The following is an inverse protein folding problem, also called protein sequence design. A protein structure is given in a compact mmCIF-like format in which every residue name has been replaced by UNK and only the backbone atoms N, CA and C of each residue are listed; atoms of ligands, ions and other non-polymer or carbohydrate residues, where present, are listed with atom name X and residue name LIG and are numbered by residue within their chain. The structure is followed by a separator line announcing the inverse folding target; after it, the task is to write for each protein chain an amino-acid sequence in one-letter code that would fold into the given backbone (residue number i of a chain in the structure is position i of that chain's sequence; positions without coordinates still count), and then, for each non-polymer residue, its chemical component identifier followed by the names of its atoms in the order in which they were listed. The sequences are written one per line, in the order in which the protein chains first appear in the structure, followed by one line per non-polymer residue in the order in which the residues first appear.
data_IF_486417885207
#
_entry.id   IF_486417885207
#
_cell.length_a   1.000
_cell.length_b   1.000
_cell.length_c   1.000
_cell.angle_alpha   90.00
_cell.angle_beta   90.00
_cell.angle_gamma   90.00
#
_symmetry.space_group_name_H-M   'P 1'
#
loop_
_entity.id
_entity.type
_entity.pdbx_description
1 polymer ?
#
# COMPACT_ATOMS: atom_id res chain seq x y z
N UNK A 1 5.06 29.58 22.13
CA UNK A 1 3.78 28.96 21.73
C UNK A 1 3.74 27.94 20.94
N UNK A 2 3.20 26.68 21.55
CA UNK A 2 3.49 25.64 21.14
C UNK A 2 2.48 25.14 20.20
N UNK A 3 2.38 25.40 18.57
CA UNK A 3 1.14 24.96 17.83
C UNK A 3 1.67 23.75 17.43
N UNK A 4 0.88 22.43 17.99
CA UNK A 4 0.31 21.44 17.34
C UNK A 4 0.91 20.31 18.56
N UNK A 5 0.11 19.92 19.70
CA UNK A 5 -0.55 18.34 19.53
C UNK A 5 -1.00 18.13 18.91
N UNK A 6 -0.48 17.17 17.91
CA UNK A 6 -1.12 16.46 16.93
C UNK A 6 -0.64 14.96 17.38
N UNK A 7 -1.64 14.48 18.31
CA UNK A 7 -1.88 12.75 18.57
C UNK A 7 -2.72 12.69 17.33
N UNK A 8 -1.92 13.04 16.29
CA UNK A 8 -2.61 11.92 14.46
C UNK A 8 -2.70 10.90 14.94
N UNK A 9 -4.11 10.14 15.02
CA UNK A 9 -4.06 8.78 15.37
C UNK A 9 -3.98 8.19 14.16
N UNK A 10 -3.67 8.79 12.69
CA UNK A 10 -3.58 8.10 11.07
C UNK A 10 -2.08 8.79 10.86
N UNK A 11 -1.33 7.64 10.91
CA UNK A 11 -0.02 7.35 10.46
C UNK A 11 0.67 6.37 9.19
N UNK A 12 1.70 6.83 8.51
CA UNK A 12 1.84 6.29 7.70
C UNK A 12 2.85 5.18 8.56
N UNK A 13 2.70 3.40 8.35
CA UNK A 13 2.84 2.54 8.75
C UNK A 13 4.11 1.46 7.68
N UNK A 14 4.00 1.65 6.51
CA UNK A 14 4.52 0.76 5.87
C UNK A 14 4.71 1.45 4.19
N UNK A 15 5.12 0.78 3.27
CA UNK A 15 5.45 1.48 1.97
C UNK A 15 6.22 -0.06 1.49
N UNK A 16 5.72 0.06 -0.22
CA UNK A 16 6.27 -0.82 -0.90
C UNK A 16 6.34 0.04 -2.68
N UNK A 17 7.47 -0.73 -3.44
CA UNK A 17 7.44 -0.59 -4.20
C UNK A 17 6.31 -1.25 -5.56
N UNK A 18 6.40 -1.07 -6.62
CA UNK A 18 5.49 -1.41 -7.82
C UNK A 18 6.07 -1.48 -9.08
N UNK A 19 5.81 -2.45 -10.12
CA UNK A 19 5.92 -2.34 -11.54
C UNK A 19 4.22 -2.73 -12.33
N UNK A 20 3.92 -2.25 -12.92
CA UNK A 20 2.88 -2.65 -13.46
C UNK A 20 3.32 -2.49 -14.90
N UNK A 21 2.94 -3.47 -16.21
CA UNK A 21 2.76 -3.67 -17.48
C UNK A 21 4.22 -4.27 -17.83
N UNK A 22 3.85 -4.61 -19.32
CA UNK A 22 5.41 -4.83 -19.68
C UNK A 22 6.63 -4.07 -20.08
N UNK A 23 6.04 -2.56 -21.28
CA UNK A 23 7.15 -2.00 -21.49
C UNK A 23 6.48 -0.76 -22.11
N UNK A 24 6.46 0.41 -21.69
CA UNK A 24 7.18 0.92 -20.57
C UNK A 24 6.02 0.33 -18.95
N UNK A 25 7.06 -0.22 -18.32
CA UNK A 25 6.42 -0.36 -16.76
C UNK A 25 5.96 1.04 -16.46
N UNK A 26 4.59 0.86 -15.62
CA UNK A 26 4.27 2.16 -14.54
C UNK A 26 5.04 1.83 -13.00
N UNK A 27 6.05 2.41 -12.84
CA UNK A 27 7.32 2.15 -11.62
C UNK A 27 6.27 3.22 -10.45
N UNK A 28 6.29 3.15 -9.45
CA UNK A 28 6.44 3.81 -8.43
C UNK A 28 6.05 3.07 -6.79
N UNK A 29 5.97 4.01 -5.77
CA UNK A 29 5.69 3.07 -4.50
C UNK A 29 4.46 3.86 -4.29
N UNK A 30 4.07 2.67 -3.03
CA UNK A 30 2.82 2.69 -2.35
C UNK A 30 2.79 3.02 -0.79
N UNK A 31 2.17 3.87 -0.24
CA UNK A 31 2.13 4.24 1.08
C UNK A 31 1.13 3.56 1.88
N UNK A 32 0.91 2.88 2.87
CA UNK A 32 -0.06 2.25 4.22
C UNK A 32 -0.01 3.02 4.99
N UNK A 33 -1.48 4.05 5.63
CA UNK A 33 -1.18 4.20 6.53
C UNK A 33 -2.04 3.04 7.94
N UNK A 34 -2.17 3.38 8.98
CA UNK A 34 -2.89 2.15 10.08
C UNK A 34 -3.96 2.22 9.44
N UNK A 35 -4.69 3.55 9.13
CA UNK A 35 -6.30 3.57 8.89
C UNK A 35 -6.32 3.06 7.63
N UNK A 36 -5.57 1.87 6.94
CA UNK A 36 -5.61 1.21 5.64
C UNK A 36 -5.96 1.88 4.29
N UNK A 37 -5.59 3.51 4.30
CA UNK A 37 -5.98 4.42 3.25
C UNK A 37 -4.24 4.22 2.33
N UNK A 38 -4.41 4.40 1.32
CA UNK A 38 -3.29 4.22 0.09
C UNK A 38 -3.10 5.24 -0.63
N UNK A 39 -1.60 5.68 -1.09
CA UNK A 39 -1.13 6.75 -1.46
C UNK A 39 -0.81 6.23 -1.99
N UNK A 40 -0.14 6.48 -3.83
CA UNK A 40 0.76 6.01 -4.47
C UNK A 40 1.53 7.52 -4.83
N UNK A 41 3.12 7.33 -5.39
CA UNK A 41 4.03 8.20 -6.09
C UNK A 41 5.13 7.64 -6.85
N UNK A 42 3.89 7.93 -8.17
CA UNK A 42 4.54 7.08 -9.15
C UNK A 42 5.27 7.84 -9.92
N UNK A 43 6.01 6.85 -11.05
CA UNK A 43 7.09 7.68 -11.45
C UNK A 43 7.26 8.53 -12.64
N UNK A 44 7.37 9.49 -13.55
CA UNK A 44 7.18 10.31 -14.69
C UNK A 44 7.40 9.31 -15.63
N UNK A 45 8.49 8.46 -15.31
CA UNK A 45 9.02 7.21 -16.14
C UNK A 45 10.03 6.31 -16.08
N UNK A 46 10.32 5.57 -16.13
CA UNK A 46 11.27 4.63 -15.58
C UNK A 46 12.36 5.19 -15.08
N UNK A 47 12.88 6.31 -14.73
CA UNK A 47 14.37 6.61 -15.00
C UNK A 47 14.24 8.35 -13.97
N UNK A 48 12.52 8.69 -13.26
CA UNK A 48 12.49 9.59 -13.11
C UNK A 48 11.32 9.88 -11.98
N UNK A 49 11.76 9.47 -11.23
CA UNK A 49 10.41 10.19 -10.17
C UNK A 49 9.35 10.98 -10.43
N UNK A 50 8.22 10.63 -10.19
CA UNK A 50 7.17 11.76 -9.93
C UNK A 50 6.98 12.70 -8.64
N UNK A 51 6.52 13.71 -8.60
CA UNK A 51 6.46 14.91 -7.91
C UNK A 51 4.93 14.55 -7.15
N UNK A 52 3.87 14.52 -6.70
CA UNK A 52 2.83 14.68 -6.52
C UNK A 52 2.41 12.75 -6.00
N UNK A 53 2.07 12.93 -4.64
CA UNK A 53 1.18 11.93 -4.16
C UNK A 53 -0.32 12.00 -4.02
N UNK A 54 -0.78 11.09 -4.19
CA UNK A 54 -1.97 10.89 -4.91
C UNK A 54 -2.99 9.75 -4.02
N UNK A 55 -4.01 9.87 -3.22
CA UNK A 55 -4.57 8.66 -3.06
C UNK A 55 -5.09 7.90 -3.86
N UNK A 56 -5.29 6.89 -3.51
CA UNK A 56 -5.77 5.42 -4.45
C UNK A 56 -7.12 4.87 -3.94
N UNK A 57 -6.86 4.36 -2.46
CA UNK A 57 -8.61 3.81 -2.04
C UNK A 57 -8.13 3.60 -0.33
N UNK A 58 -9.39 3.16 0.22
CA UNK A 58 -8.85 2.39 1.62
C UNK A 58 -9.71 1.11 1.44
N UNK A 59 -8.41 0.49 2.06
CA UNK A 59 -8.28 -0.91 2.07
C UNK A 59 -9.91 -1.43 2.52
N UNK A 60 -9.87 -1.25 4.09
CA UNK A 60 -11.23 -1.47 5.10
C UNK A 60 -11.26 -0.38 6.23
N UNK A 61 -12.38 -0.60 6.62
CA UNK A 61 -12.56 0.34 7.66
C UNK A 61 -11.36 0.21 9.29
N UNK A 62 -10.69 -0.63 9.13
CA UNK A 62 -9.77 -0.67 10.42
C UNK A 62 -8.70 -0.08 10.87
N UNK A 63 -8.05 0.33 11.60
CA UNK A 63 -7.17 0.98 11.84
C UNK A 63 -6.10 0.80 12.70
N UNK A 64 -5.85 -0.60 12.60
CA UNK A 64 -4.36 -0.99 12.73
C UNK A 64 -3.84 -2.07 12.02
N UNK A 65 -3.82 -1.57 10.91
CA UNK A 65 -2.99 -1.67 9.66
C UNK A 65 -1.20 -1.77 10.01
N UNK A 66 -0.92 -2.64 9.70
CA UNK A 66 0.54 -2.96 10.15
C UNK A 66 1.88 -2.73 8.99
N UNK A 67 0.92 -3.73 8.13
CA UNK A 67 2.33 -3.63 6.88
C UNK A 67 1.52 -3.92 5.23
N UNK A 68 2.40 -3.57 4.23
CA UNK A 68 1.82 -3.58 2.68
C UNK A 68 3.09 -4.08 2.70
N UNK A 69 3.22 -5.73 1.92
CA UNK A 69 4.41 -6.19 1.08
C UNK A 69 3.79 -6.54 -0.36
N UNK A 70 4.77 -6.32 -1.61
CA UNK A 70 4.43 -7.29 -2.68
C UNK A 70 4.98 -8.31 -3.24
N UNK A 71 4.42 -9.43 -3.89
CA UNK A 71 5.39 -10.03 -4.84
C UNK A 71 4.96 -10.04 -5.77
N UNK A 72 6.07 -10.28 -7.06
CA UNK A 72 5.89 -10.30 -8.25
C UNK A 72 6.11 -12.24 -9.00
N UNK A 73 5.11 -12.30 -10.15
CA UNK A 73 5.33 -14.06 -10.12
C UNK A 73 5.64 -13.27 -12.22
N UNK A 74 6.10 -14.64 -12.47
CA UNK A 74 7.63 -14.81 -13.24
C UNK A 74 7.15 -13.91 -14.84
N UNK A 75 7.74 -12.92 -15.38
CA UNK A 75 8.22 -12.19 -16.19
C UNK A 75 6.95 -10.90 -16.21
N UNK A 76 7.16 -10.47 -14.98
CA UNK A 76 6.45 -9.06 -14.59
C UNK A 76 5.46 -8.54 -15.10
N UNK A 77 4.17 -9.68 -15.46
CA UNK A 77 3.13 -9.24 -15.93
C UNK A 77 1.92 -9.25 -14.77
N UNK A 78 2.57 -10.14 -13.78
CA UNK A 78 1.08 -10.36 -12.91
C UNK A 78 2.35 -10.12 -10.98
N UNK A 79 1.50 -9.07 -10.57
CA UNK A 79 1.56 -8.77 -8.91
C UNK A 79 0.71 -8.78 -8.10
N UNK A 80 1.27 -8.81 -6.96
CA UNK A 80 -0.21 -9.25 -5.85
C UNK A 80 0.81 -8.44 -4.61
N UNK A 81 -0.30 -7.50 -3.76
CA UNK A 81 0.20 -6.93 -2.59
C UNK A 81 -0.58 -8.08 -1.64
N UNK A 82 -0.26 -7.40 -0.23
CA UNK A 82 -0.17 -8.31 0.61
C UNK A 82 -0.64 -7.04 1.72
N UNK A 83 -2.00 -6.61 2.31
CA UNK A 83 -1.87 -5.64 3.81
C UNK A 83 -2.04 -6.55 4.66
N UNK A 84 -1.46 -6.11 6.07
CA UNK A 84 -1.72 -7.13 7.34
C UNK A 84 -1.64 -5.83 7.88
N UNK A 85 -2.65 -6.64 9.06
CA UNK A 85 -3.10 -5.69 10.41
C UNK A 85 -2.45 -6.66 11.22
N UNK A 86 -2.75 -5.48 12.79
CA UNK A 86 -2.30 -5.87 13.97
C UNK A 86 -2.83 -7.13 14.56
N UNK A 87 -3.86 -7.29 14.46
CA UNK A 87 -5.34 -8.56 14.60
C UNK A 87 -5.38 -9.99 13.87
N UNK A 88 -4.12 -9.89 12.91
CA UNK A 88 -3.97 -11.42 12.48
C UNK A 88 -4.66 -11.11 10.66
N UNK A 89 -5.25 -10.02 10.51
CA UNK A 89 -6.36 -10.23 9.17
C UNK A 89 -5.76 -9.80 8.20
N UNK A 90 -5.16 -10.56 6.88
CA UNK A 90 -4.92 -10.09 5.43
C UNK A 90 -5.57 -10.27 4.49
N UNK A 91 -5.18 -9.31 3.82
CA UNK A 91 -5.43 -8.32 2.50
C UNK A 91 -4.91 -9.04 1.55
N UNK A 92 -5.50 -8.99 0.66
CA UNK A 92 -4.81 -9.23 -1.04
C UNK A 92 -5.18 -8.30 -2.19
N UNK A 93 -4.20 -7.81 -3.30
CA UNK A 93 -4.75 -7.49 -4.31
C UNK A 93 -4.07 -7.51 -5.29
N UNK A 94 -4.51 -7.61 -6.66
CA UNK A 94 -3.52 -7.74 -7.73
C UNK A 94 -3.54 -6.17 -7.79
N UNK A 95 -4.71 -5.12 -8.17
CA UNK A 95 -4.40 -3.66 -8.66
C UNK A 95 -4.16 -2.26 -7.62
N UNK A 96 -4.00 -2.66 -6.33
CA UNK A 96 -3.61 -1.58 -5.09
C UNK A 96 -5.32 -0.76 -5.34
N UNK A 97 -6.23 -1.22 -6.08
CA UNK A 97 -7.58 -0.52 -5.87
C UNK A 97 -8.88 -1.15 -5.12
N UNK A 98 -8.44 -2.32 -5.32
CA UNK A 98 -9.63 -3.43 -5.34
C UNK A 98 -9.01 -4.31 -4.40
N UNK A 99 -9.20 -5.04 -3.29
CA UNK A 99 -9.13 -5.08 -2.52
C UNK A 99 -9.86 -6.65 -1.64
N UNK A 100 -9.31 -8.18 -1.59
CA UNK A 100 -9.97 -9.10 -0.91
C UNK A 100 -9.33 -9.24 0.32
N UNK A 101 -10.62 -9.63 1.67
CA UNK A 101 -10.11 -10.30 2.61
C UNK A 101 -9.99 -11.21 2.66
N UNK A 102 -8.42 -11.79 2.55
CA UNK A 102 -8.24 -13.09 2.04
C UNK A 102 -7.65 -14.23 3.23
N UNK A 103 -7.26 -13.84 4.04
CA UNK A 103 -7.48 -14.79 5.83
C UNK A 103 -6.79 -14.21 6.85
N UNK A 104 -7.30 -14.81 7.38
CA UNK A 104 -6.97 -14.86 9.12
C UNK A 104 -5.92 -15.62 10.04
N UNK A 105 -4.60 -15.05 10.62
CA UNK A 105 -3.51 -15.45 11.15
C UNK A 105 -4.62 -15.53 12.50
N UNK A 106 -4.45 -16.75 13.33
CA UNK A 106 -4.94 -16.86 14.93
C UNK A 106 -3.46 -16.90 15.68
N UNK A 107 -3.91 -15.13 16.08
CA UNK A 107 -2.19 -14.83 16.66
C UNK A 107 -2.93 -15.60 18.29
N UNK A 108 -1.53 -15.94 19.27
CA UNK A 108 -1.62 -16.16 20.49
C UNK A 108 -1.47 -14.72 21.27
#
# INVERSE_FOLDING_TARGET
MDKHNLSREENIISSASYSFGFAPTITGFVFLTNYGRLFKLENQNPQVLGKNISFITTIDSRKDFINISRIVYAEDIKQYFSAITKSGIVYTSENLKEWDRSSVIKLK
#
